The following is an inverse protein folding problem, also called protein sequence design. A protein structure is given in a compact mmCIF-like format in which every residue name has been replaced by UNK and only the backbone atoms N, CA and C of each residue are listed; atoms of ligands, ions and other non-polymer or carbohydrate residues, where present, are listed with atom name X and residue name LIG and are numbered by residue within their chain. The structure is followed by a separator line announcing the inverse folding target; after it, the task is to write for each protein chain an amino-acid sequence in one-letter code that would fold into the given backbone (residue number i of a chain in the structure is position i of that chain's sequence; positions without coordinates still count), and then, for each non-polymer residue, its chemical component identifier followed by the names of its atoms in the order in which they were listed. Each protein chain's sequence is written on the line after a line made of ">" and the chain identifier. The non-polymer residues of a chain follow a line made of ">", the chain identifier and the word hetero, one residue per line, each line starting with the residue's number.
data_IF_781601745974
#
_entry.id   IF_781601745974
#
_cell.length_a   1.000
_cell.length_b   1.000
_cell.length_c   1.000
_cell.angle_alpha   90.00
_cell.angle_beta   90.00
_cell.angle_gamma   90.00
#
_symmetry.space_group_name_H-M   'P 1'
#
loop_
_entity.id
_entity.type
_entity.pdbx_description
1 polymer ?
#
# COMPACT_ATOMS: atom_id res chain seq x y z
N UNK A 1 0.10 -18.25 26.74
CA UNK A 1 0.67 -17.97 25.38
C UNK A 1 -0.52 -18.17 24.18
N UNK A 2 -0.39 -17.02 22.73
CA UNK A 2 -1.63 -17.27 22.17
C UNK A 2 -2.19 -16.09 21.61
N UNK A 3 -2.21 -14.66 21.22
CA UNK A 3 -1.89 -14.79 20.06
C UNK A 3 -2.07 -13.96 19.54
N UNK A 4 -2.38 -12.47 20.29
CA UNK A 4 -3.35 -11.11 19.20
C UNK A 4 -2.40 -9.98 19.20
N UNK A 5 -0.99 -10.36 18.78
CA UNK A 5 0.02 -9.31 18.07
C UNK A 5 -0.16 -9.74 16.35
N UNK A 6 -1.49 -9.08 16.07
CA UNK A 6 -1.63 -9.10 15.05
C UNK A 6 -2.28 -7.67 14.38
N UNK A 7 -1.95 -6.76 15.33
CA UNK A 7 -1.92 -5.25 15.25
C UNK A 7 -1.31 -4.91 13.84
N UNK A 8 -2.36 -4.54 12.84
CA UNK A 8 -1.45 -4.79 11.07
C UNK A 8 -0.77 -2.99 10.69
N UNK A 9 0.26 -3.85 11.20
CA UNK A 9 1.69 -3.19 10.85
C UNK A 9 1.81 -2.49 9.33
N UNK A 10 2.36 -1.36 9.16
CA UNK A 10 2.44 -0.95 7.96
C UNK A 10 1.89 -0.15 7.34
N UNK A 11 1.08 -0.40 6.62
CA UNK A 11 -0.13 0.51 5.59
C UNK A 11 -1.05 1.28 6.57
N UNK A 12 -1.81 0.84 7.74
CA UNK A 12 -2.88 1.49 8.18
C UNK A 12 -2.35 2.29 9.28
N UNK A 13 -1.09 2.07 9.78
CA UNK A 13 -0.36 2.89 10.63
C UNK A 13 0.67 4.17 9.98
N UNK A 14 0.86 4.38 8.65
CA UNK A 14 1.09 5.34 8.22
C UNK A 14 0.69 5.93 7.15
N UNK A 15 -0.71 5.13 6.90
CA UNK A 15 -1.52 6.11 5.83
C UNK A 15 -2.80 6.21 6.59
N UNK A 16 -3.71 7.29 6.68
CA UNK A 16 -5.29 8.06 6.20
C UNK A 16 -5.52 7.96 5.08
N UNK A 17 -6.06 6.51 4.48
CA UNK A 17 -6.61 6.70 3.14
C UNK A 17 -7.90 6.44 3.14
N UNK A 18 -8.63 7.53 2.27
CA UNK A 18 -9.86 7.11 2.05
C UNK A 18 -9.91 5.97 1.13
N UNK A 19 -11.78 5.66 1.27
CA UNK A 19 -11.98 4.44 0.33
C UNK A 19 -11.49 4.49 -1.27
N UNK A 20 -11.47 5.87 -1.71
CA UNK A 20 -11.19 6.26 -3.26
C UNK A 20 -9.52 5.86 -3.27
N UNK A 21 -8.92 6.32 -2.70
CA UNK A 21 -8.04 5.78 -2.28
C UNK A 21 -7.19 4.56 -2.34
N UNK A 22 -7.71 3.57 -1.40
CA UNK A 22 -7.79 2.14 -1.45
C UNK A 22 -7.93 1.71 -2.68
N UNK A 23 -9.34 2.01 -3.27
CA UNK A 23 -9.54 1.64 -4.72
C UNK A 23 -8.58 1.61 -5.53
N UNK A 24 -7.58 2.89 -5.54
CA UNK A 24 -6.69 2.86 -6.36
C UNK A 24 -5.27 2.38 -6.32
N UNK A 25 -5.50 2.23 -5.04
CA UNK A 25 -4.05 1.30 -4.39
C UNK A 25 -4.10 -0.25 -4.82
N UNK A 26 -5.49 -0.47 -4.91
CA UNK A 26 -5.85 -1.78 -5.06
C UNK A 26 -5.70 -2.13 -6.78
N UNK A 27 -6.39 -1.37 -7.57
CA UNK A 27 -5.89 -1.32 -8.78
C UNK A 27 -4.61 -1.08 -9.25
N UNK A 28 -3.87 -0.70 -8.43
CA UNK A 28 -2.05 -0.40 -8.87
C UNK A 28 -1.70 -1.98 -8.61
N UNK A 29 -1.66 -2.88 -7.46
CA UNK A 29 -1.62 -3.58 -7.34
C UNK A 29 -2.23 -5.43 -8.03
N UNK A 30 -3.12 -4.66 -8.57
CA UNK A 30 -3.66 -5.98 -9.61
C UNK A 30 -3.86 -6.39 -10.42
N UNK A 31 -2.85 -5.04 -11.24
CA UNK A 31 -2.47 -4.90 -12.56
C UNK A 31 -1.37 -5.43 -12.45
N UNK A 32 -0.46 -5.82 -11.94
CA UNK A 32 0.77 -6.42 -11.47
C UNK A 32 2.18 -5.97 -12.34
N UNK A 33 2.09 -4.95 -12.84
CA UNK A 33 2.87 -3.98 -13.83
C UNK A 33 3.36 -2.85 -12.59
N UNK A 34 4.49 -2.51 -13.46
CA UNK A 34 5.31 -1.32 -12.83
C UNK A 34 4.45 -0.32 -13.13
N UNK A 35 4.22 0.58 -11.99
CA UNK A 35 2.96 1.75 -12.37
C UNK A 35 3.77 2.61 -10.72
N UNK A 36 3.16 4.05 -10.92
CA UNK A 36 3.48 5.20 -10.04
C UNK A 36 2.48 5.83 -9.91
N UNK A 37 1.97 6.23 -9.06
CA UNK A 37 0.57 6.39 -8.90
C UNK A 37 0.65 7.73 -7.21
N UNK A 38 -0.14 8.94 -7.77
CA UNK A 38 -0.23 9.95 -6.50
C UNK A 38 -1.36 9.56 -5.43
N UNK A 39 -1.46 9.23 -4.41
CA UNK A 39 -2.49 8.44 -3.54
C UNK A 39 -2.48 9.60 -2.36
N UNK A 40 -3.23 10.20 -2.22
CA UNK A 40 -3.09 11.64 -1.22
C UNK A 40 -2.02 12.15 -1.35
N UNK A 41 -1.16 12.45 -0.46
CA UNK A 41 0.05 13.25 -0.38
C UNK A 41 1.08 12.85 -0.97
N UNK A 42 1.09 11.36 -1.12
CA UNK A 42 2.05 10.45 -1.26
C UNK A 42 2.01 9.72 -2.97
N UNK A 43 3.58 9.82 -3.08
CA UNK A 43 3.42 9.25 -4.70
C UNK A 43 3.89 7.66 -4.33
N UNK A 44 3.13 6.57 -4.77
CA UNK A 44 3.28 5.45 -4.68
C UNK A 44 4.03 4.67 -5.56
N UNK A 45 4.95 3.57 -5.87
CA UNK A 45 5.83 3.17 -6.71
C UNK A 45 5.72 1.40 -6.60
N UNK A 46 4.83 0.58 -7.20
CA UNK A 46 5.16 -0.69 -7.64
C UNK A 46 5.78 -1.20 -8.36
N UNK A 47 6.87 -1.99 -8.42
CA UNK A 47 7.55 -2.76 -9.39
C UNK A 47 7.42 -4.33 -9.73
N UNK A 48 5.95 -5.09 -9.25
CA UNK A 48 5.61 -6.32 -8.94
C UNK A 48 5.70 -7.18 -7.75
N UNK A 49 7.47 -6.82 -7.34
CA UNK A 49 7.53 -7.39 -5.74
C UNK A 49 7.71 -6.51 -4.86
N UNK A 50 7.79 -5.11 -5.32
CA UNK A 50 8.11 -4.13 -3.97
C UNK A 50 7.17 -3.11 -4.30
N UNK A 51 6.44 -2.51 -3.37
CA UNK A 51 5.58 -1.46 -3.18
C UNK A 51 6.18 -0.89 -2.55
N UNK A 52 6.76 0.88 -2.87
CA UNK A 52 6.99 1.81 -1.93
C UNK A 52 6.72 3.22 -2.05
N UNK A 53 7.02 3.86 -1.12
CA UNK A 53 6.21 5.59 -1.69
C UNK A 53 7.11 6.61 -0.83
N UNK A 54 6.72 7.78 -1.44
CA UNK A 54 7.41 9.41 -0.83
C UNK A 54 6.53 10.07 -1.27
N UNK A 55 6.68 11.65 -0.40
CA UNK A 55 6.16 13.10 -0.73
C UNK A 55 6.59 13.28 -2.06
N UNK A 56 7.92 12.88 -2.81
CA UNK A 56 8.58 13.18 -4.04
C UNK A 56 8.10 12.26 -5.13
N UNK A 57 7.83 12.76 -6.55
CA UNK A 57 7.22 11.86 -7.37
C UNK A 57 8.95 11.43 -7.51
N UNK A 58 10.04 11.84 -7.42
CA UNK A 58 11.15 11.36 -8.53
C UNK A 58 11.65 10.13 -7.95
N UNK A 59 11.40 9.94 -6.04
CA UNK A 59 11.78 9.34 -5.09
C UNK A 59 10.98 8.24 -4.74
N UNK A 60 9.39 8.19 -5.15
CA UNK A 60 8.62 6.86 -5.36
C UNK A 60 8.94 5.99 -4.40
N UNK A 61 10.08 5.34 -4.95
CA UNK A 61 10.04 4.07 -3.92
C UNK A 61 11.21 3.94 -2.79
N UNK A 62 11.47 5.47 -2.50
CA UNK A 62 12.49 5.82 -1.17
C UNK A 62 11.84 5.06 -0.09
N UNK A 63 10.88 4.39 0.01
CA UNK A 63 10.62 4.29 1.49
C UNK A 63 9.28 3.11 0.80
N UNK A 64 9.67 1.65 1.85
CA UNK A 64 9.38 0.68 1.66
C UNK A 64 8.38 0.51 2.32
N UNK A 65 7.64 -0.79 2.69
CA UNK A 65 6.46 -1.21 3.62
C UNK A 65 7.04 -2.69 4.02
N UNK A 66 7.27 -3.04 4.97
CA UNK A 66 7.62 -4.53 5.92
C UNK A 66 6.72 -5.31 5.84
N UNK A 67 5.88 -4.85 5.09
CA UNK A 67 4.26 -6.61 4.23
C UNK A 67 5.04 -6.16 2.63
N UNK A 68 4.53 -7.95 2.30
CA UNK A 68 4.69 -7.85 0.72
C UNK A 68 3.40 -7.05 0.02
N UNK A 69 3.76 -6.98 -1.48
CA UNK A 69 2.72 -6.45 -2.30
C UNK A 69 1.47 -7.71 -2.14
N UNK A 70 1.48 -8.18 -1.70
CA UNK A 70 0.19 -9.79 -1.43
C UNK A 70 -0.41 -9.09 -0.68
N UNK A 71 0.25 -8.96 0.85
CA UNK A 71 -0.04 -8.84 2.23
C UNK A 71 -0.74 -7.47 2.23
N UNK A 72 -0.17 -6.16 1.65
CA UNK A 72 -1.21 -5.00 1.50
C UNK A 72 -2.18 -5.32 0.47
N UNK A 73 -2.03 -5.79 -0.34
CA UNK A 73 -3.36 -5.79 -1.33
C UNK A 73 -4.41 -6.69 -0.68
N UNK A 74 -4.11 -7.60 -0.01
CA UNK A 74 -5.28 -8.49 1.04
C UNK A 74 -5.77 -7.36 2.11
N UNK A 75 -4.58 -6.61 2.68
CA UNK A 75 -5.29 -5.78 3.76
C UNK A 75 -6.48 -4.76 3.12
N UNK A 76 -6.08 -4.15 1.96
CA UNK A 76 -6.82 -3.17 0.65
C UNK A 76 -7.79 -3.66 0.76
N UNK A 77 -8.01 -5.14 0.38
CA UNK A 77 -9.16 -5.27 -0.15
C UNK A 77 -10.55 -5.92 1.04
N UNK A 78 -9.47 -6.20 1.95
CA UNK A 78 -10.18 -6.19 3.42
C UNK A 78 -11.25 -4.86 3.81
N UNK A 79 -10.08 -3.90 4.11
CA UNK A 79 -10.69 -2.72 4.77
C UNK A 79 -11.68 -1.83 3.86
N UNK A 80 -11.63 -2.65 2.13
CA UNK A 80 -12.81 -2.17 1.34
C UNK A 80 -14.05 -2.76 1.60
N UNK A 81 -14.26 -3.64 2.34
CA UNK A 81 -15.56 -4.69 2.71
C UNK A 81 -16.29 -3.88 4.18
N UNK A 82 -15.35 -3.22 4.25
CA UNK A 82 -16.25 -2.73 5.69
C UNK A 82 -16.93 -1.58 5.30
#
# INVERSE_FOLDING_TARGET
>A
MIGTEVLGSGLLLKFWLTRSHLKTLLDMLEKGKPSRRKIDTNYFQYNGYFLGYNSSKDNAGKYGFEESPAEIKQKVKELLLI
#
